data_IF_255569316474
#
_entry.id   IF_255569316474
#
_cell.length_a   1.000
_cell.length_b   1.000
_cell.length_c   1.000
_cell.angle_alpha   90.00
_cell.angle_beta   90.00
_cell.angle_gamma   90.00
#
_symmetry.space_group_name_H-M   'P 1'
#
loop_
_entity.id
_entity.type
_entity.pdbx_description
1 polymer ?
#
# COMPACT_ATOMS: atom_id res chain seq x y z
N UNK A 1 9.81 -10.26 14.83
CA UNK A 1 10.10 -9.84 13.23
C UNK A 1 10.93 -8.41 12.62
N UNK A 2 11.21 -8.08 11.16
CA UNK A 2 11.61 -7.00 10.80
C UNK A 2 10.72 -5.67 11.24
N UNK A 3 9.58 -6.13 11.37
CA UNK A 3 8.66 -4.81 12.16
C UNK A 3 8.92 -4.34 13.70
N UNK A 4 8.92 -5.41 14.42
CA UNK A 4 9.05 -5.39 15.45
C UNK A 4 9.60 -4.53 16.28
N UNK A 5 11.17 -4.80 15.71
CA UNK A 5 12.34 -4.46 15.70
C UNK A 5 12.61 -3.19 14.92
N UNK A 6 11.49 -2.45 14.10
CA UNK A 6 11.61 -1.28 13.36
C UNK A 6 11.09 0.00 14.47
N UNK A 7 9.98 -1.14 15.33
CA UNK A 7 9.16 -0.34 16.24
C UNK A 7 9.97 0.01 17.52
N UNK A 8 10.45 -0.88 18.07
CA UNK A 8 11.80 -1.42 19.55
C UNK A 8 12.32 0.07 18.92
N UNK A 9 13.46 0.04 17.84
CA UNK A 9 14.05 1.22 17.57
C UNK A 9 13.27 2.80 16.96
N UNK A 10 12.34 3.07 17.17
CA UNK A 10 11.29 4.37 16.96
C UNK A 10 11.76 4.53 15.03
N UNK A 11 11.85 3.40 14.05
CA UNK A 11 12.52 3.58 12.78
C UNK A 11 11.37 3.94 12.11
N UNK A 12 11.53 5.58 11.64
CA UNK A 12 10.47 5.71 10.25
C UNK A 12 10.39 5.08 9.00
N UNK A 13 9.11 4.72 8.30
CA UNK A 13 8.93 3.66 7.75
C UNK A 13 7.95 4.14 7.27
N UNK A 14 8.38 3.81 5.12
CA UNK A 14 7.20 3.81 4.23
C UNK A 14 6.93 2.64 3.72
N UNK A 15 5.46 2.62 3.22
CA UNK A 15 4.84 0.78 3.03
C UNK A 15 4.61 0.84 1.63
N UNK A 16 5.16 -0.13 0.57
CA UNK A 16 5.20 0.00 -0.81
C UNK A 16 4.63 -1.72 -0.75
N UNK A 17 3.07 -1.48 -1.08
CA UNK A 17 2.39 -2.33 -1.48
C UNK A 17 2.62 -3.17 -3.00
N UNK A 18 3.34 -3.86 -3.27
CA UNK A 18 3.93 -4.29 -4.76
C UNK A 18 2.88 -5.40 -5.76
N UNK A 19 2.93 -5.66 -6.99
CA UNK A 19 2.77 -6.73 -6.81
C UNK A 19 0.68 -6.50 -7.57
N UNK A 20 0.79 -5.58 -7.36
CA UNK A 20 -0.71 -5.06 -7.85
C UNK A 20 -1.54 -5.50 -9.57
N UNK A 21 -0.52 -6.29 -10.35
CA UNK A 21 -0.47 -6.92 -11.60
C UNK A 21 -1.05 -8.29 -11.17
N UNK A 22 -1.52 -9.07 -9.96
CA UNK A 22 -1.21 -10.19 -10.50
C UNK A 22 -2.60 -10.89 -9.74
N UNK A 23 -2.89 -11.82 -9.63
CA UNK A 23 -4.42 -12.47 -9.46
C UNK A 23 -4.69 -12.57 -7.85
N UNK A 24 -5.25 -12.10 -7.44
CA UNK A 24 -5.85 -12.13 -6.01
C UNK A 24 -5.12 -10.60 -5.18
N UNK A 25 -4.88 -9.16 -6.07
CA UNK A 25 -4.16 -8.63 -5.67
C UNK A 25 -5.40 -7.49 -4.88
N UNK A 26 -5.48 -7.06 -3.91
CA UNK A 26 -6.37 -6.74 -3.16
C UNK A 26 -4.97 -5.38 -2.01
N UNK A 27 -5.21 -4.29 -2.39
CA UNK A 27 -4.89 -3.26 -1.75
C UNK A 27 -5.43 -3.12 -0.71
N UNK A 28 -6.56 -2.99 -0.52
CA UNK A 28 -7.49 -2.80 1.02
C UNK A 28 -7.37 -3.67 1.70
N UNK A 29 -7.27 -4.61 1.48
CA UNK A 29 -7.21 -5.78 2.35
C UNK A 29 -5.65 -5.84 2.74
N UNK A 30 -4.31 -5.37 2.31
CA UNK A 30 -3.52 -5.06 2.12
C UNK A 30 -2.86 -4.05 3.73
N UNK A 31 -3.71 -3.03 3.33
CA UNK A 31 -3.70 -2.12 4.22
C UNK A 31 -4.15 -2.55 5.49
N UNK A 32 -5.49 -3.01 5.28
CA UNK A 32 -6.59 -3.89 6.42
C UNK A 32 -5.68 -4.47 7.20
N UNK A 33 -4.94 -6.11 6.76
CA UNK A 33 -3.92 -6.73 7.70
C UNK A 33 -2.22 -5.64 8.04
N UNK A 34 -2.34 -4.56 7.57
CA UNK A 34 -1.13 -3.88 8.30
C UNK A 34 -1.53 -3.14 9.90
N UNK A 35 -2.74 -2.91 9.66
CA UNK A 35 -3.47 -2.40 11.00
C UNK A 35 -3.52 -3.48 11.94
N UNK A 36 -4.05 -4.46 11.46
CA UNK A 36 -5.18 -5.69 12.30
C UNK A 36 -3.64 -6.61 12.64
N UNK A 37 -2.71 -6.99 11.74
CA UNK A 37 -1.58 -7.80 12.25
C UNK A 37 0.30 -7.15 12.81
N UNK A 38 -0.10 -5.42 12.19
CA UNK A 38 1.09 -5.06 12.91
C UNK A 38 1.04 -3.88 13.72
N UNK A 39 -0.03 -3.62 14.21
CA UNK A 39 -0.81 -3.08 14.85
C UNK A 39 0.19 -1.22 14.09
N UNK A 40 0.41 -0.99 13.08
CA UNK A 40 0.74 -0.09 11.91
C UNK A 40 -0.19 1.36 12.51
N UNK A 41 0.28 2.31 12.91
CA UNK A 41 -0.64 3.79 12.55
C UNK A 41 -0.27 4.03 10.81
N UNK A 42 -1.05 3.24 10.06
CA UNK A 42 -0.60 3.04 8.49
C UNK A 42 -1.98 4.07 7.92
N UNK A 43 -1.12 5.18 6.76
CA UNK A 43 -2.61 5.43 5.88
C UNK A 43 -2.06 5.60 4.57
N UNK A 44 -3.39 5.31 3.59
CA UNK A 44 -2.73 5.31 2.07
C UNK A 44 -2.61 6.53 1.97
N UNK A 45 -1.19 7.03 0.93
CA UNK A 45 -1.22 7.86 0.18
C UNK A 45 -1.28 7.96 -1.52
N UNK A 46 -1.35 6.71 -1.81
CA UNK A 46 -1.98 6.27 -3.40
C UNK A 46 -3.16 5.11 -2.99
N UNK A 47 -3.93 5.06 -4.08
CA UNK A 47 -4.84 4.25 -3.96
C UNK A 47 -4.53 3.69 -5.48
N UNK A 48 -4.54 1.99 -6.20
CA UNK A 48 -4.35 2.01 -7.50
C UNK A 48 -5.51 1.90 -8.25
N UNK A 49 -5.69 1.96 -9.89
CA UNK A 49 -6.82 2.30 -10.47
C UNK A 49 -6.82 1.11 -10.80
N UNK A 50 -7.83 0.14 -10.76
CA UNK A 50 -7.56 -1.53 -11.43
C UNK A 50 -7.12 -2.19 -10.47
N UNK A 51 -7.20 -3.77 -10.82
CA UNK A 51 -6.45 -4.27 -10.05
C UNK A 51 -6.23 -5.69 -11.04
N UNK A 52 -5.20 -6.82 -10.51
CA UNK A 52 -4.60 -7.59 -11.87
C UNK A 52 -4.18 -7.13 -12.93
N UNK A 53 -4.89 -7.82 -14.30
CA UNK A 53 -5.09 -7.80 -15.57
C UNK A 53 -5.60 -6.18 -15.64
N UNK A 54 -6.20 -5.36 -14.98
CA UNK A 54 -6.81 -4.15 -15.07
C UNK A 54 -6.13 -3.02 -14.62
N UNK A 55 -4.52 -3.23 -13.57
CA UNK A 55 -4.08 -2.45 -13.17
C UNK A 55 -3.58 -1.69 -14.31
N UNK A 56 -3.97 -0.11 -14.33
CA UNK A 56 -3.90 0.68 -15.11
C UNK A 56 -3.56 1.90 -14.74
N UNK A 57 -3.15 1.93 -13.31
CA UNK A 57 -2.03 3.30 -12.24
C UNK A 57 -2.50 3.17 -11.38
N UNK A 58 -2.72 5.00 -10.72
CA UNK A 58 -2.60 5.05 -9.31
C UNK A 58 -2.80 6.26 -9.54
N UNK A 59 -3.91 6.52 -8.02
CA UNK A 59 -4.39 8.28 -7.76
C UNK A 59 -3.16 8.59 -6.34
N UNK A 60 -3.16 9.55 -6.73
CA UNK A 60 -1.95 10.51 -5.87
C UNK A 60 -3.00 11.26 -5.13
N UNK A 61 -3.43 10.71 -3.56
CA UNK A 61 -4.07 11.76 -2.73
C UNK A 61 -3.43 13.34 -2.15
N UNK A 62 -2.06 12.92 -2.20
CA UNK A 62 -1.56 14.52 -1.87
C UNK A 62 -2.05 15.40 -2.92
N UNK A 63 -1.26 14.82 -4.34
CA UNK A 63 -1.74 16.21 -5.24
C UNK A 63 -3.14 16.22 -5.91
N UNK A 64 -4.19 14.92 -5.74
CA UNK A 64 -5.20 14.70 -6.22
C UNK A 64 -5.14 14.45 -7.42
N UNK A 65 -4.21 13.90 -7.87
CA UNK A 65 -3.98 13.60 -9.48
C UNK A 65 -3.95 11.71 -9.97
N UNK A 66 -4.66 11.75 -11.16
CA UNK A 66 -4.45 10.81 -11.56
C UNK A 66 -3.46 10.29 -12.14
N UNK A 67 -2.86 9.18 -12.29
CA UNK A 67 -1.76 8.66 -12.82
C UNK A 67 -1.90 7.19 -14.08
N UNK A 68 -1.86 7.33 -15.07
CA UNK A 68 -1.80 6.28 -15.98
C UNK A 68 -0.99 5.55 -16.31
N UNK A 69 -0.50 4.31 -16.67
CA UNK A 69 0.50 3.57 -17.21
C UNK A 69 0.29 3.45 -18.29
N UNK A 70 1.21 3.72 -19.67
CA UNK A 70 0.70 3.43 -21.38
C UNK A 70 1.41 2.42 -21.21
#
# INVERSE_FOLDING_TARGET
TVWRQATTYGVPRVVFVNKMDKIGADFLYSLKTLHDRLQANAAAIQLPIGAEDQFEGIIDLIEMKATFYG
#
